data_IF_866470414306
#
_entry.id   IF_866470414306
#
_cell.length_a   1.000
_cell.length_b   1.000
_cell.length_c   1.000
_cell.angle_alpha   90.00
_cell.angle_beta   90.00
_cell.angle_gamma   90.00
#
_symmetry.space_group_name_H-M   'P 1'
#
loop_
_entity.id
_entity.type
_entity.pdbx_description
1 polymer ?
#
# COMPACT_ATOMS: atom_id res chain seq x y z
N UNK A 1 9.87 7.30 2.20
CA UNK A 1 10.01 5.58 2.35
C UNK A 1 9.96 5.99 3.75
N UNK A 2 8.69 5.87 4.72
CA UNK A 2 8.43 5.20 5.82
C UNK A 2 8.58 3.88 6.40
N UNK A 3 9.87 3.69 7.55
CA UNK A 3 10.40 2.56 7.61
C UNK A 3 9.56 1.34 7.87
N UNK A 4 8.49 1.13 7.43
CA UNK A 4 7.31 -0.02 7.83
C UNK A 4 7.88 -1.50 7.71
N UNK A 5 9.13 -2.09 7.52
CA UNK A 5 9.53 -3.38 7.35
C UNK A 5 10.45 -3.72 8.37
N UNK A 6 10.65 -2.75 9.73
CA UNK A 6 11.87 -3.08 10.64
C UNK A 6 10.83 -2.80 12.04
N UNK A 7 9.58 -2.69 12.13
CA UNK A 7 8.93 -2.27 13.64
C UNK A 7 8.90 -3.59 13.85
N UNK A 8 9.42 -3.76 15.49
CA UNK A 8 8.09 -4.65 16.81
C UNK A 8 7.22 -4.37 16.57
N UNK A 9 6.60 -5.13 16.87
CA UNK A 9 5.18 -4.98 17.81
C UNK A 9 4.64 -5.31 18.81
N UNK A 10 3.98 -4.51 19.48
CA UNK A 10 3.68 -4.74 20.72
C UNK A 10 2.54 -5.64 21.56
N UNK A 11 1.67 -4.85 20.01
CA UNK A 11 -0.09 -5.47 20.10
C UNK A 11 -0.33 -6.35 18.63
N UNK A 12 -1.22 -7.21 18.71
CA UNK A 12 -1.86 -7.55 17.23
C UNK A 12 -2.63 -6.48 16.57
N UNK A 13 -3.00 -5.21 17.53
CA UNK A 13 -4.04 -4.21 16.49
C UNK A 13 -2.54 -3.17 16.14
N UNK A 14 -1.54 -3.12 16.17
CA UNK A 14 -0.64 -2.21 15.90
C UNK A 14 -0.02 -3.27 14.65
N UNK A 15 0.57 -4.19 14.56
CA UNK A 15 0.60 -5.12 13.63
C UNK A 15 -0.56 -5.08 12.28
N UNK A 16 -2.11 -5.20 12.88
CA UNK A 16 -3.08 -5.18 11.63
C UNK A 16 -3.07 -3.82 11.18
N UNK A 17 -3.41 -2.59 12.02
CA UNK A 17 -3.05 -1.55 11.64
C UNK A 17 -2.08 -1.26 10.63
N UNK A 18 -0.68 -1.76 10.82
CA UNK A 18 0.32 -0.84 9.57
C UNK A 18 0.36 -1.65 8.13
N UNK A 19 -0.55 -3.22 8.69
CA UNK A 19 -0.72 -3.92 7.56
C UNK A 19 -2.10 -3.61 6.59
N UNK A 20 -2.56 -2.56 7.39
CA UNK A 20 -3.78 -2.45 6.36
C UNK A 20 -3.84 -0.81 5.97
N UNK A 21 -2.84 -0.08 6.73
CA UNK A 21 -1.76 1.04 6.02
C UNK A 21 -1.27 0.74 4.66
N UNK A 22 -0.24 -0.20 5.24
CA UNK A 22 0.24 -0.82 3.63
C UNK A 22 -0.40 -1.21 2.55
N UNK A 23 -1.68 -1.93 2.73
CA UNK A 23 -2.28 -2.40 1.62
C UNK A 23 -2.94 -1.23 0.98
N UNK A 24 -3.92 -0.15 1.93
CA UNK A 24 -4.24 1.07 1.25
C UNK A 24 -2.79 1.74 0.53
N UNK A 25 -1.85 1.86 1.14
CA UNK A 25 -1.00 2.79 0.11
C UNK A 25 -0.53 2.01 -1.14
N UNK A 26 -0.25 0.80 -0.75
CA UNK A 26 -0.28 -0.54 -1.98
C UNK A 26 -1.45 0.08 -3.41
N UNK A 27 -2.61 -0.12 -2.70
CA UNK A 27 -3.70 0.10 -3.80
C UNK A 27 -4.14 1.81 -4.21
N UNK A 28 -3.97 2.37 -3.46
CA UNK A 28 -4.22 3.65 -3.96
C UNK A 28 -3.29 4.91 -4.29
N UNK A 29 -2.46 4.35 -3.38
CA UNK A 29 -1.14 5.50 -3.57
C UNK A 29 0.43 5.49 -4.38
N UNK A 30 0.63 4.38 -4.19
CA UNK A 30 1.78 3.72 -5.27
C UNK A 30 1.58 3.78 -6.58
N UNK A 31 2.24 4.67 -7.14
CA UNK A 31 2.50 4.84 -8.36
C UNK A 31 3.75 4.03 -9.28
N UNK A 32 3.19 3.14 -10.20
CA UNK A 32 3.61 1.77 -10.75
C UNK A 32 4.62 2.74 -12.22
N UNK A 33 5.82 2.15 -12.11
CA UNK A 33 6.23 2.70 -13.63
C UNK A 33 5.42 1.60 -15.04
N UNK A 34 5.45 0.74 -14.63
CA UNK A 34 4.83 -0.75 -15.71
C UNK A 34 3.20 -0.44 -15.31
N UNK A 35 2.77 0.95 -15.17
CA UNK A 35 1.28 1.27 -14.89
C UNK A 35 1.33 2.36 -15.68
N UNK A 36 2.51 2.97 -16.38
CA UNK A 36 2.48 4.42 -17.12
C UNK A 36 2.45 5.39 -15.69
N UNK A 37 2.58 4.96 -14.63
CA UNK A 37 3.08 6.21 -13.75
C UNK A 37 1.42 6.00 -12.97
N UNK A 38 0.14 5.07 -13.36
CA UNK A 38 -1.04 5.07 -12.46
C UNK A 38 -0.69 4.35 -11.21
N UNK A 39 -1.74 4.49 -10.00
CA UNK A 39 -1.81 3.85 -9.11
C UNK A 39 -2.64 2.62 -9.80
N UNK A 40 -2.62 1.13 -8.82
CA UNK A 40 -3.00 -0.07 -9.32
C UNK A 40 -4.81 0.22 -9.45
N UNK A 41 -5.47 0.92 -8.43
CA UNK A 41 -6.27 1.08 -8.63
C UNK A 41 -6.95 1.85 -9.94
N UNK A 42 -6.36 3.06 -10.23
CA UNK A 42 -6.70 3.67 -11.05
C UNK A 42 -6.46 2.58 -12.43
N UNK A 43 -5.46 2.09 -12.53
CA UNK A 43 -5.45 1.11 -13.74
C UNK A 43 -6.59 0.38 -13.82
N UNK A 44 -6.88 -0.43 -12.62
CA UNK A 44 -8.15 -1.25 -12.68
C UNK A 44 -8.90 -0.70 -13.29
N UNK A 45 -9.44 0.32 -12.60
CA UNK A 45 -10.71 1.38 -13.11
C UNK A 45 -11.00 1.87 -14.49
N UNK A 46 -9.73 2.12 -15.65
CA UNK A 46 -9.27 2.14 -16.60
C UNK A 46 -9.31 0.94 -17.60
N UNK A 47 -9.40 -0.18 -16.78
CA UNK A 47 -9.09 -1.67 -17.83
C UNK A 47 -10.54 -2.36 -17.67
N UNK A 48 -11.65 -1.63 -16.82
CA UNK A 48 -12.76 -2.38 -16.91
C UNK A 48 -13.86 -1.20 -18.37
#
# INVERSE_FOLDING_TARGET
MREVLLHTYHTFEELEGDIQAYIHFYNYERLQAKLNGLVPMEFRTKAA
#
